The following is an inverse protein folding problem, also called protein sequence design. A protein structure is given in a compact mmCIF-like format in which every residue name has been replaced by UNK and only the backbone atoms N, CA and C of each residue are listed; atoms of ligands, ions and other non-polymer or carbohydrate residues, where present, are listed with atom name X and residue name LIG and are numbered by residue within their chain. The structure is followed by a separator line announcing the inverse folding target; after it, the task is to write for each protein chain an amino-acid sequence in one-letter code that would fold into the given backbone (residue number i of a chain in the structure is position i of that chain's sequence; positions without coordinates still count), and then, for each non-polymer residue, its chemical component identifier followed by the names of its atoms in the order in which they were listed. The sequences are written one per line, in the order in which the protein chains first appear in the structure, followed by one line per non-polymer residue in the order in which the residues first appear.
data_IF_591368455167
#
_entry.id   IF_591368455167
#
_cell.length_a   1.000
_cell.length_b   1.000
_cell.length_c   1.000
_cell.angle_alpha   90.00
_cell.angle_beta   90.00
_cell.angle_gamma   90.00
#
_symmetry.space_group_name_H-M   'P 1'
#
loop_
_entity.id
_entity.type
_entity.pdbx_description
1 polymer ?
#
# COMPACT_ATOMS: atom_id res chain seq x y z
N UNK A 1 -9.75 4.83 -0.46
CA UNK A 1 -10.07 6.32 -0.94
C UNK A 1 -11.53 5.88 -1.85
N UNK A 2 -12.46 7.22 -1.51
CA UNK A 2 -13.56 7.33 -2.29
C UNK A 2 -13.44 9.04 -3.00
N UNK A 3 -14.00 8.53 -4.09
CA UNK A 3 -14.21 10.36 -5.00
C UNK A 3 -15.28 10.69 -5.01
N UNK A 4 -15.75 11.44 -4.56
CA UNK A 4 -17.12 12.30 -4.81
C UNK A 4 -17.14 13.64 -5.50
N UNK A 5 -17.76 13.59 -6.96
CA UNK A 5 -18.12 14.88 -7.34
C UNK A 5 -18.74 15.61 -6.52
N UNK A 6 -18.18 17.10 -6.74
CA UNK A 6 -19.13 18.20 -6.34
C UNK A 6 -19.44 19.04 -7.14
N UNK A 7 -19.91 20.21 -6.79
CA UNK A 7 -20.24 21.39 -7.50
C UNK A 7 -20.94 22.63 -6.58
N UNK A 8 -19.54 23.61 -6.46
CA UNK A 8 -19.70 24.58 -5.42
C UNK A 8 -19.56 26.10 -6.59
N UNK A 9 -20.99 26.94 -6.64
CA UNK A 9 -21.30 27.96 -7.05
C UNK A 9 -21.02 27.78 -8.19
N UNK A 10 -21.17 26.65 -9.01
CA UNK A 10 -20.87 26.01 -10.58
C UNK A 10 -19.65 25.69 -11.30
N UNK A 11 -18.79 26.00 -9.80
CA UNK A 11 -17.51 25.45 -10.15
C UNK A 11 -17.39 23.81 -9.83
N UNK A 12 -17.29 22.91 -10.75
CA UNK A 12 -16.85 21.73 -10.10
C UNK A 12 -15.31 21.26 -9.51
N UNK A 13 -15.47 20.39 -8.53
CA UNK A 13 -14.50 19.86 -8.13
C UNK A 13 -15.08 18.15 -7.52
N UNK A 14 -13.73 17.52 -7.10
CA UNK A 14 -13.50 16.28 -5.91
C UNK A 14 -13.34 16.33 -4.30
N UNK A 15 -14.04 15.39 -3.77
CA UNK A 15 -13.76 15.21 -2.37
C UNK A 15 -13.18 13.74 -2.64
N UNK A 16 -12.21 14.02 -2.12
CA UNK A 16 -11.39 12.38 -1.55
C UNK A 16 -11.24 12.17 -0.36
N UNK A 17 -12.18 11.11 0.00
CA UNK A 17 -12.43 10.57 1.03
C UNK A 17 -11.34 9.67 1.39
N UNK A 18 -10.37 9.08 2.39
CA UNK A 18 -9.70 8.33 2.71
C UNK A 18 -8.68 7.83 1.54
N UNK A 19 -8.18 9.23 1.55
CA UNK A 19 -6.80 9.29 -0.21
C UNK A 19 -5.77 8.28 0.11
N UNK A 20 -5.93 7.74 1.43
CA UNK A 20 -4.44 7.23 2.16
C UNK A 20 -4.22 7.09 3.59
N UNK A 21 -3.60 5.67 3.61
CA UNK A 21 -3.41 5.67 5.30
C UNK A 21 -2.46 6.72 5.80
N UNK A 22 -2.37 7.77 5.00
CA UNK A 22 -0.77 8.55 5.69
C UNK A 22 -1.77 10.09 5.63
N UNK A 23 -2.81 9.31 4.83
CA UNK A 23 -3.61 11.51 4.78
C UNK A 23 -5.34 11.10 5.82
N UNK A 24 -4.98 11.35 7.08
CA UNK A 24 -6.36 11.54 8.00
C UNK A 24 -7.15 12.65 7.82
N UNK A 25 -7.48 13.32 6.35
CA UNK A 25 -8.31 14.40 6.37
C UNK A 25 -8.84 13.96 5.19
N UNK A 26 -10.02 14.64 4.51
CA UNK A 26 -10.46 14.97 3.20
C UNK A 26 -10.01 15.59 2.72
N UNK A 27 -9.61 15.32 1.59
CA UNK A 27 -9.21 16.70 0.39
C UNK A 27 -10.09 17.24 -1.06
N UNK A 28 -10.48 18.31 -0.84
CA UNK A 28 -10.96 18.72 -1.91
C UNK A 28 -10.09 19.49 -2.85
N UNK A 29 -10.51 18.98 -4.27
CA UNK A 29 -9.47 19.14 -5.67
C UNK A 29 -11.07 20.10 -6.19
N UNK A 30 -10.65 21.76 -6.24
CA UNK A 30 -11.66 22.06 -7.17
C UNK A 30 -10.43 22.64 -8.07
N UNK A 31 -11.84 22.89 -9.82
CA UNK A 31 -11.16 22.93 -10.90
C UNK A 31 -10.44 24.17 -11.30
N UNK A 32 -10.76 25.06 -10.66
CA UNK A 32 -10.44 26.30 -10.76
C UNK A 32 -8.86 26.67 -9.50
N UNK A 33 -8.67 25.85 -8.69
CA UNK A 33 -7.65 25.55 -7.66
C UNK A 33 -8.20 26.88 -6.66
N UNK A 34 -9.26 27.55 -6.42
CA UNK A 34 -9.73 28.57 -5.19
C UNK A 34 -10.01 27.56 -4.30
N UNK A 35 -10.33 28.20 -3.16
CA UNK A 35 -11.31 27.87 -1.74
C UNK A 35 -12.36 27.56 -2.44
N UNK A 36 -13.34 25.97 -2.03
CA UNK A 36 -12.22 25.48 -0.88
C UNK A 36 -11.57 24.37 -0.69
N UNK A 37 -10.43 24.19 -2.27
CA UNK A 37 -9.44 23.56 -2.78
C UNK A 37 -9.01 23.82 -1.52
N UNK A 38 -7.87 22.30 -1.32
CA UNK A 38 -7.43 21.96 -0.01
C UNK A 38 -5.63 22.42 -0.37
N UNK A 39 -5.28 22.22 -1.69
CA UNK A 39 -3.94 22.72 -1.62
C UNK A 39 -2.57 22.18 -1.24
N UNK A 40 -1.56 22.51 -0.88
CA UNK A 40 -0.24 21.64 -0.76
C UNK A 40 -0.18 21.01 1.11
N UNK A 41 0.06 20.51 1.71
CA UNK A 41 -0.35 19.58 2.86
C UNK A 41 0.38 18.86 3.93
N UNK A 42 1.11 19.33 4.57
CA UNK A 42 1.93 18.22 5.63
C UNK A 42 0.85 17.05 6.40
N UNK A 43 0.67 16.32 6.43
CA UNK A 43 0.27 15.28 7.12
C UNK A 43 0.55 15.14 8.69
N UNK A 44 -0.14 15.41 9.65
CA UNK A 44 0.12 14.51 10.74
C UNK A 44 0.99 13.31 11.25
N UNK A 45 0.41 12.30 10.33
CA UNK A 45 0.82 11.16 10.65
C UNK A 45 2.59 10.61 10.09
N UNK A 46 3.03 11.63 9.02
CA UNK A 46 4.33 11.44 8.41
C UNK A 46 4.64 13.08 7.88
N UNK A 47 5.39 13.86 9.15
CA UNK A 47 6.14 15.33 9.09
C UNK A 47 7.04 15.54 8.28
N UNK A 48 7.45 14.47 7.46
CA UNK A 48 8.70 14.14 6.42
C UNK A 48 8.03 14.54 4.98
N UNK A 49 7.06 14.46 4.82
CA UNK A 49 6.20 14.03 3.58
C UNK A 49 4.95 15.41 3.32
N UNK A 50 5.42 16.08 2.35
CA UNK A 50 4.10 17.05 1.58
C UNK A 50 3.70 16.43 0.90
N UNK A 51 2.42 16.81 0.33
CA UNK A 51 1.07 15.95 -0.58
C UNK A 51 0.79 17.77 -1.33
N UNK A 52 0.63 17.28 -2.39
CA UNK A 52 -0.14 18.18 -2.97
C UNK A 52 -1.56 17.51 -4.34
N UNK A 53 -2.81 17.80 -4.10
CA UNK A 53 -3.58 17.22 -5.13
C UNK A 53 -4.19 18.34 -6.10
N UNK A 54 -4.04 17.98 -6.95
CA UNK A 54 -4.49 19.32 -8.67
C UNK A 54 -4.93 18.46 -9.27
N UNK A 55 -5.81 19.60 -9.90
CA UNK A 55 -6.85 19.31 -10.58
C UNK A 55 -5.90 18.99 -12.39
N UNK A 56 -6.86 18.12 -13.35
CA UNK A 56 -5.93 17.82 -13.78
C UNK A 56 -5.97 17.01 -15.48
N UNK A 57 -4.90 16.51 -15.73
CA UNK A 57 -4.64 15.88 -17.07
C UNK A 57 -5.70 15.41 -17.80
N UNK A 58 -6.45 15.73 -18.70
CA UNK A 58 -7.65 15.36 -19.36
C UNK A 58 -8.77 15.31 -18.78
N UNK A 59 -8.75 16.41 -17.81
CA UNK A 59 -10.45 15.94 -16.78
C UNK A 59 -10.73 14.72 -16.48
N UNK A 60 -10.04 13.42 -16.75
CA UNK A 60 -10.18 11.88 -15.48
C UNK A 60 -9.30 11.71 -14.58
N UNK A 61 -8.03 12.41 -14.45
CA UNK A 61 -7.19 11.98 -13.64
C UNK A 61 -6.61 13.22 -12.19
N UNK A 62 -7.12 13.18 -10.69
CA UNK A 62 -6.49 13.93 -10.12
C UNK A 62 -5.00 13.95 -9.90
N UNK A 63 -4.48 14.64 -10.47
CA UNK A 63 -2.62 14.19 -10.35
C UNK A 63 -2.33 15.06 -8.15
N UNK A 64 -2.13 13.51 -7.92
CA UNK A 64 -1.23 13.70 -6.43
C UNK A 64 0.19 13.72 -6.53
N UNK A 65 0.86 14.63 -6.20
CA UNK A 65 2.31 14.74 -6.02
C UNK A 65 2.87 15.01 -4.35
N UNK A 66 4.12 13.86 -4.24
CA UNK A 66 4.52 13.80 -2.80
C UNK A 66 6.14 14.22 -2.55
N UNK A 67 6.56 15.36 -1.89
CA UNK A 67 7.91 15.38 -1.93
C UNK A 67 8.34 14.47 -0.30
N UNK A 68 9.24 14.09 -0.50
CA UNK A 68 10.20 13.36 0.56
C UNK A 68 11.32 14.11 0.60
N UNK A 69 11.49 14.99 1.14
CA UNK A 69 12.83 16.35 1.12
C UNK A 69 13.64 16.18 -0.05
N UNK A 70 12.95 15.76 -1.16
CA UNK A 70 13.98 15.95 -2.09
C UNK A 70 12.79 16.95 -2.86
N UNK A 71 13.80 17.70 -4.17
CA UNK A 71 13.05 19.05 -4.68
C UNK A 71 12.35 18.64 -5.79
N UNK A 72 12.64 17.33 -6.39
CA UNK A 72 11.76 16.35 -7.34
C UNK A 72 10.54 15.46 -6.75
N UNK A 73 9.23 15.59 -6.60
CA UNK A 73 8.19 14.90 -6.50
C UNK A 73 7.76 14.05 -6.90
N UNK A 74 7.45 12.57 -6.34
CA UNK A 74 6.53 11.91 -6.89
C UNK A 74 5.37 12.19 -7.14
N UNK A 75 4.91 11.67 -8.66
CA UNK A 75 3.70 12.16 -8.74
C UNK A 75 2.75 10.71 -9.57
N UNK A 76 1.88 11.31 -9.06
CA UNK A 76 0.78 9.93 -8.89
C UNK A 76 -0.82 10.10 -9.74
N UNK A 77 -1.29 9.26 -10.09
CA UNK A 77 -2.89 9.71 -10.76
C UNK A 77 -3.54 8.66 -9.76
N UNK A 78 -4.78 9.81 -9.60
CA UNK A 78 -6.34 9.08 -9.31
C UNK A 78 -7.52 9.34 -10.50
N UNK A 79 -8.10 8.27 -11.12
CA UNK A 79 -8.89 8.14 -12.06
C UNK A 79 -10.00 8.34 -11.50
N UNK A 80 -10.80 9.35 -12.11
CA UNK A 80 -12.18 10.04 -11.07
C UNK A 80 -13.52 9.79 -12.92
N UNK A 81 -12.64 9.90 -13.92
CA UNK A 81 -13.36 9.68 -15.10
C UNK A 81 -14.58 8.78 -15.20
N UNK A 82 -15.15 7.68 -13.91
CA UNK A 82 -15.92 7.09 -13.97
C UNK A 82 -16.41 6.84 -12.76
N UNK A 83 -17.64 6.34 -12.37
CA UNK A 83 -18.14 5.73 -11.11
C UNK A 83 -17.85 4.30 -11.12
N UNK A 84 -16.93 4.10 -9.89
CA UNK A 84 -16.74 2.60 -9.25
C UNK A 84 -18.27 1.88 -9.28
N UNK A 85 -18.66 0.82 -9.89
CA UNK A 85 -19.38 -0.36 -10.22
C UNK A 85 -19.59 -0.95 -8.84
N UNK A 86 -18.18 -0.81 -7.94
CA UNK A 86 -18.12 -1.55 -6.84
C UNK A 86 -16.77 -1.20 -6.02
N UNK A 87 -16.45 0.25 -5.38
CA UNK A 87 -15.54 0.16 -4.58
C UNK A 87 -14.42 -0.93 -4.26
N UNK A 88 -15.16 -2.35 -3.73
CA UNK A 88 -14.84 -3.46 -3.48
C UNK A 88 -13.94 -4.21 -4.76
N UNK A 89 -15.08 -3.66 -5.91
CA UNK A 89 -14.72 -4.94 -7.29
C UNK A 89 -13.19 -4.21 -7.53
N UNK A 90 -13.17 -2.81 -7.63
CA UNK A 90 -11.59 -1.94 -8.57
C UNK A 90 -10.57 -2.04 -7.08
N UNK A 91 -10.84 -1.90 -6.09
CA UNK A 91 -9.66 -2.38 -5.01
C UNK A 91 -9.10 -3.73 -4.53
N UNK A 92 -10.17 -4.64 -4.67
CA UNK A 92 -9.95 -5.76 -4.50
C UNK A 92 -9.02 -6.64 -5.79
N UNK A 93 -9.47 -6.28 -6.90
CA UNK A 93 -8.98 -6.55 -8.14
C UNK A 93 -7.62 -6.07 -8.72
N UNK A 94 -7.05 -4.62 -8.31
CA UNK A 94 -5.96 -4.01 -8.40
C UNK A 94 -5.11 -4.95 -6.90
N UNK A 95 -5.50 -5.48 -5.80
CA UNK A 95 -4.92 -6.35 -4.67
C UNK A 95 -4.36 -7.29 -5.01
N UNK A 96 -5.21 -8.05 -5.96
CA UNK A 96 -5.05 -9.31 -6.35
C UNK A 96 -3.54 -9.27 -6.76
N UNK A 97 -3.07 -8.59 -7.84
CA UNK A 97 -2.05 -8.47 -9.04
C UNK A 97 -0.52 -7.35 -8.41
N UNK A 98 -0.99 -6.60 -7.19
CA UNK A 98 -0.14 -5.65 -6.54
C UNK A 98 1.04 -6.75 -6.89
N UNK A 99 2.15 -6.93 -6.28
CA UNK A 99 3.17 -7.54 -5.77
C UNK A 99 3.68 -7.09 -4.70
N UNK A 100 3.39 -6.15 -3.72
CA UNK A 100 3.79 -6.33 -2.32
C UNK A 100 2.40 -6.37 -1.38
N UNK A 101 2.55 -7.65 -0.48
CA UNK A 101 2.00 -8.22 0.08
C UNK A 101 2.14 -7.78 1.62
N UNK A 102 0.68 -7.66 2.41
CA UNK A 102 0.90 -7.50 3.76
C UNK A 102 -0.43 -8.27 4.84
N UNK A 103 0.01 -8.71 6.04
CA UNK A 103 -1.23 -9.18 7.14
C UNK A 103 -1.04 -7.95 8.14
N UNK A 104 -1.65 -7.25 8.64
CA UNK A 104 -1.46 -6.32 9.51
C UNK A 104 -2.43 -6.25 10.74
N UNK A 105 -1.81 -6.21 11.86
CA UNK A 105 -3.14 -5.81 13.19
C UNK A 105 -2.57 -4.34 13.49
N UNK A 106 -3.43 -3.58 13.71
CA UNK A 106 -3.69 -1.96 14.30
C UNK A 106 -4.16 -2.19 15.22
N UNK A 107 -4.02 -1.00 16.03
CA UNK A 107 -4.65 0.09 17.34
C UNK A 107 -5.51 0.80 17.29
N UNK A 108 -6.73 1.39 17.53
CA UNK A 108 -8.17 1.95 17.54
C UNK A 108 -7.47 3.03 16.80
N UNK A 109 -6.11 3.72 16.84
CA UNK A 109 -5.78 4.90 16.05
C UNK A 109 -5.01 4.34 14.47
N UNK A 110 -5.18 3.45 14.39
CA UNK A 110 -4.45 2.64 13.19
C UNK A 110 -2.95 2.19 13.19
N UNK A 111 -2.12 2.62 14.27
CA UNK A 111 -0.77 2.46 14.37
C UNK A 111 -0.90 0.99 14.42
N UNK A 112 0.13 0.31 13.51
CA UNK A 112 1.18 -1.16 13.31
C UNK A 112 1.30 -1.69 14.36
N UNK A 113 0.46 -2.31 14.54
CA UNK A 113 0.80 -3.83 15.93
C UNK A 113 1.85 -4.86 15.67
N UNK A 114 1.27 -5.04 14.66
CA UNK A 114 1.84 -7.17 14.44
C UNK A 114 2.11 -7.11 12.69
N UNK A 115 2.54 -7.90 11.77
CA UNK A 115 2.13 -8.40 11.36
C UNK A 115 3.12 -9.20 10.39
N UNK A 116 2.73 -9.44 9.26
CA UNK A 116 3.60 -9.37 7.64
C UNK A 116 3.77 -9.02 6.62
N UNK A 117 4.75 -8.82 6.28
CA UNK A 117 5.00 -7.91 4.93
C UNK A 117 5.38 -9.00 3.81
N UNK A 118 5.20 -8.78 2.55
CA UNK A 118 6.69 -9.26 1.76
C UNK A 118 6.92 -8.37 -0.08
N UNK A 119 7.15 -8.64 -0.63
CA UNK A 119 7.28 -9.09 -1.78
C UNK A 119 6.94 -10.38 -2.63
N UNK A 120 5.76 -10.58 -3.37
CA UNK A 120 5.30 -11.90 -4.06
C UNK A 120 6.79 -11.80 -5.23
N UNK A 121 7.81 -12.69 -5.25
CA UNK A 121 8.46 -13.20 -6.11
C UNK A 121 8.95 -14.40 -6.17
N UNK A 122 10.11 -14.76 -6.47
CA UNK A 122 10.53 -16.11 -6.59
C UNK A 122 11.42 -15.82 -5.11
N UNK A 123 11.30 -16.69 -4.45
CA UNK A 123 12.40 -16.76 -2.86
C UNK A 123 12.15 -15.46 -2.06
N UNK A 124 10.90 -15.18 -2.06
CA UNK A 124 10.72 -13.82 -1.01
C UNK A 124 11.12 -14.27 0.11
N UNK A 125 11.29 -13.28 1.11
CA UNK A 125 12.15 -12.70 2.09
C UNK A 125 9.97 -12.70 2.48
N UNK A 126 9.86 -13.11 3.59
CA UNK A 126 8.90 -12.49 4.98
C UNK A 126 9.31 -11.65 5.96
N UNK A 127 8.86 -10.41 5.90
CA UNK A 127 9.45 -9.70 7.36
C UNK A 127 8.33 -9.44 7.90
N UNK A 128 8.53 -10.59 9.31
CA UNK A 128 7.75 -10.64 10.67
C UNK A 128 7.75 -9.30 11.59
N UNK A 129 6.97 -8.37 12.20
CA UNK A 129 7.37 -7.66 12.83
C UNK A 129 6.32 -7.65 13.89
N UNK A 130 6.33 -7.01 15.49
CA UNK A 130 5.95 -7.02 16.25
C UNK A 130 6.07 -6.01 17.23
N UNK A 131 5.35 -5.29 18.15
CA UNK A 131 5.20 -4.03 18.69
C UNK A 131 5.37 -4.86 20.24
N UNK A 132 6.28 -5.33 21.06
CA UNK A 132 6.53 -5.38 22.47
C UNK A 132 5.62 -5.77 23.60
N UNK A 133 4.46 -6.48 23.92
CA UNK A 133 3.64 -6.58 25.03
C UNK A 133 3.58 -6.06 26.20
N UNK A 134 4.89 -5.72 26.64
CA UNK A 134 5.19 -4.88 27.71
C UNK A 134 5.75 -3.30 27.66
N UNK A 135 6.62 -3.02 26.41
CA UNK A 135 7.22 -1.71 25.86
C UNK A 135 6.55 -1.92 24.68
N UNK A 136 5.45 -0.72 24.17
CA UNK A 136 5.33 -0.76 23.01
C UNK A 136 5.92 0.04 22.14
N UNK A 137 6.96 0.80 22.39
CA UNK A 137 8.32 1.41 22.12
C UNK A 137 9.02 0.37 21.87
N UNK A 138 9.36 -0.94 21.77
CA UNK A 138 9.85 -1.90 21.17
C UNK A 138 9.21 -2.98 20.69
N UNK A 139 10.05 -2.67 18.83
CA UNK A 139 9.65 -2.94 17.86
C UNK A 139 10.52 -4.35 17.73
N UNK A 140 10.21 -5.84 17.76
CA UNK A 140 9.98 -7.17 17.09
C UNK A 140 9.88 -6.88 15.75
N UNK A 141 11.33 -7.29 14.36
CA UNK A 141 11.39 -7.38 13.04
C UNK A 141 12.84 -8.45 13.32
N UNK A 142 12.05 -9.66 12.27
CA UNK A 142 13.45 -10.03 11.94
C UNK A 142 12.62 -10.30 10.30
N UNK A 143 13.68 -10.61 9.49
CA UNK A 143 13.43 -11.04 7.88
C UNK A 143 13.56 -12.78 7.90
N UNK A 144 12.50 -13.56 7.20
CA UNK A 144 12.69 -14.98 7.42
C UNK A 144 12.20 -15.39 5.85
N UNK A 145 13.31 -15.96 5.24
CA UNK A 145 12.99 -16.15 3.45
C UNK A 145 11.98 -17.72 3.95
N UNK A 146 11.12 -17.24 2.77
CA UNK A 146 9.61 -17.87 2.79
C UNK A 146 10.04 -19.79 2.76
N UNK A 147 11.23 -19.75 1.98
CA UNK A 147 11.47 -21.45 1.89
C UNK A 147 10.95 -21.94 3.69
N UNK A 148 11.27 -21.38 4.78
CA UNK A 148 11.60 -22.04 6.05
C UNK A 148 9.74 -22.51 6.46
N UNK A 149 8.87 -22.14 5.88
CA UNK A 149 7.60 -22.08 6.03
C UNK A 149 7.30 -23.56 5.44
N UNK A 150 7.57 -24.33 4.55
CA UNK A 150 7.37 -25.25 3.87
C UNK A 150 7.70 -26.66 4.61
N UNK A 151 8.48 -26.68 4.73
CA UNK A 151 8.44 -28.15 5.14
C UNK A 151 8.71 -28.91 6.56
N UNK A 152 8.99 -27.76 7.92
CA UNK A 152 9.00 -27.83 8.75
C UNK A 152 8.30 -27.08 10.32
N UNK A 153 8.01 -27.86 10.94
CA UNK A 153 7.15 -27.09 11.94
C UNK A 153 8.14 -26.29 12.99
N UNK A 154 9.51 -27.11 12.92
CA UNK A 154 10.41 -26.33 14.12
C UNK A 154 11.12 -25.22 13.11
N UNK A 155 10.45 -24.04 13.79
CA UNK A 155 11.68 -22.53 13.57
C UNK A 155 12.10 -22.60 14.54
N UNK A 156 13.20 -21.98 13.82
CA UNK A 156 14.08 -20.71 14.79
C UNK A 156 13.45 -20.21 16.12
N UNK A 157 14.32 -20.26 17.78
CA UNK A 157 13.47 -20.42 18.57
C UNK A 157 12.98 -18.24 18.35
N UNK A 158 14.07 -17.84 17.73
CA UNK A 158 13.65 -16.15 17.69
C UNK A 158 12.10 -15.94 16.81
N UNK A 159 11.47 -16.96 15.60
CA UNK A 159 10.47 -17.44 14.62
C UNK A 159 9.69 -17.30 15.18
N UNK A 160 9.59 -18.21 16.25
CA UNK A 160 8.55 -18.85 17.58
C UNK A 160 8.26 -17.86 18.01
N UNK A 161 9.21 -17.43 18.87
CA UNK A 161 8.55 -16.19 19.51
C UNK A 161 7.78 -15.06 18.53
N UNK A 162 8.49 -14.74 17.59
CA UNK A 162 7.79 -13.76 17.26
C UNK A 162 6.26 -13.87 16.26
N UNK A 163 6.17 -15.41 15.95
CA UNK A 163 4.96 -15.98 15.69
C UNK A 163 4.06 -15.94 16.91
N UNK A 164 4.32 -15.90 18.23
CA UNK A 164 3.51 -16.24 18.90
C UNK A 164 3.02 -14.80 18.92
N UNK A 165 3.60 -13.79 19.22
CA UNK A 165 3.26 -12.66 19.67
C UNK A 165 2.80 -11.76 18.41
N UNK A 166 3.21 -12.25 17.50
CA UNK A 166 2.12 -11.70 15.64
C UNK A 166 0.64 -12.42 15.80
N UNK A 167 0.36 -13.46 16.63
CA UNK A 167 -0.52 -14.22 16.41
C UNK A 167 -1.45 -13.93 17.42
N UNK A 168 -1.11 -13.18 19.00
CA UNK A 168 -1.78 -12.81 19.67
C UNK A 168 -2.63 -11.20 18.96
N UNK A 169 -1.65 -10.85 18.72
CA UNK A 169 -2.11 -9.01 17.67
C UNK A 169 -3.12 -9.37 16.83
N UNK A 170 -2.68 -10.73 15.81
CA UNK A 170 -3.79 -10.97 14.51
C UNK A 170 -4.71 -11.24 14.90
N UNK A 171 -5.38 -11.61 16.08
CA UNK A 171 -6.02 -12.43 16.72
C UNK A 171 -6.74 -13.65 16.46
N UNK A 172 -5.20 -14.49 16.34
CA UNK A 172 -5.53 -15.79 15.81
C UNK A 172 -4.46 -16.69 16.77
N UNK A 173 -4.66 -18.07 16.43
CA UNK A 173 -3.67 -18.70 17.04
C UNK A 173 -2.34 -18.94 15.96
N UNK A 174 -1.03 -19.31 17.12
CA UNK A 174 0.30 -19.70 16.10
C UNK A 174 0.06 -20.53 15.31
N UNK A 175 -0.79 -21.51 15.40
CA UNK A 175 -1.26 -22.94 14.07
C UNK A 175 -1.35 -22.20 13.11
N UNK A 176 -2.95 -20.96 13.25
CA UNK A 176 -3.28 -20.17 12.36
C UNK A 176 -2.58 -19.85 11.00
N UNK A 177 -1.45 -18.76 11.88
CA UNK A 177 -0.69 -17.80 11.36
C UNK A 177 0.18 -18.82 10.73
N UNK A 178 0.83 -19.64 11.26
CA UNK A 178 1.84 -20.75 10.43
C UNK A 178 1.24 -21.12 9.25
N UNK A 179 0.02 -21.57 9.33
CA UNK A 179 -0.71 -22.10 8.24
C UNK A 179 -0.86 -21.34 6.90
N UNK A 180 -1.18 -20.25 7.51
CA UNK A 180 -1.22 -19.30 6.63
C UNK A 180 -0.07 -18.34 5.27
N UNK A 181 1.23 -18.76 6.93
CA UNK A 181 3.02 -18.47 6.00
C UNK A 181 3.33 -19.30 5.20
N UNK A 182 2.68 -20.68 5.43
CA UNK A 182 3.26 -22.45 4.85
C UNK A 182 2.34 -21.70 3.42
N UNK A 183 0.96 -21.93 3.76
CA UNK A 183 0.70 -21.52 2.00
C UNK A 183 0.86 -20.66 1.05
N UNK A 184 0.94 -19.43 1.89
CA UNK A 184 1.82 -17.87 0.91
C UNK A 184 2.99 -19.04 0.43
N UNK A 185 4.07 -19.45 1.02
CA UNK A 185 5.01 -20.02 0.94
C UNK A 185 5.08 -21.29 -0.14
N UNK A 186 4.14 -22.29 -0.31
CA UNK A 186 3.95 -22.91 -1.43
C UNK A 186 3.14 -21.74 -3.25
N UNK A 187 2.64 -20.42 -2.71
CA UNK A 187 2.01 -20.06 -3.91
C UNK A 187 3.42 -19.57 -4.57
N UNK A 188 4.28 -19.02 -3.03
CA UNK A 188 5.50 -18.61 -3.91
C UNK A 188 6.92 -19.04 -4.68
N UNK A 189 6.19 -20.66 -5.15
CA UNK A 189 6.91 -21.35 -5.58
C UNK A 189 5.97 -21.42 -7.08
N UNK A 190 5.15 -20.99 -7.60
CA UNK A 190 4.29 -21.18 -8.59
C UNK A 190 4.61 -20.08 -9.20
N UNK A 191 5.89 -20.35 -10.26
CA UNK A 191 6.48 -19.60 -11.58
C UNK A 191 5.86 -18.76 -12.02
N UNK A 192 4.71 -19.51 -12.52
CA UNK A 192 4.34 -19.38 -13.80
C UNK A 192 2.97 -18.43 -13.17
N UNK A 193 2.42 -18.84 -11.81
CA UNK A 193 1.44 -18.01 -11.51
C UNK A 193 1.83 -16.45 -10.76
N UNK A 194 3.55 -16.42 -10.06
CA UNK A 194 4.12 -15.41 -9.97
C UNK A 194 4.31 -14.53 -11.82
N UNK A 195 4.93 -15.17 -12.45
CA UNK A 195 5.51 -14.50 -13.91
C UNK A 195 3.71 -13.72 -14.63
N UNK A 196 2.82 -14.01 -14.37
CA UNK A 196 1.42 -14.12 -14.59
C UNK A 196 0.69 -12.83 -13.61
N UNK A 197 1.09 -12.53 -12.59
CA UNK A 197 0.72 -11.53 -11.52
C UNK A 197 1.65 -10.38 -11.98
N UNK A 198 2.83 -10.47 -12.28
CA UNK A 198 3.45 -9.45 -12.31
C UNK A 198 3.38 -8.95 -13.42
N UNK A 199 3.53 -9.15 -14.94
CA UNK A 199 3.11 -9.11 -16.21
C UNK A 199 1.70 -8.12 -15.93
N UNK A 200 0.90 -8.75 -15.53
CA UNK A 200 -0.13 -8.01 -15.01
C UNK A 200 -0.33 -6.53 -14.44
N UNK A 201 0.51 -6.85 -12.97
CA UNK A 201 0.82 -5.52 -12.15
C UNK A 201 1.91 -4.70 -12.97
N UNK A 202 2.73 -4.95 -14.00
CA UNK A 202 3.74 -3.91 -15.18
C UNK A 202 2.87 -3.43 -16.21
N UNK A 203 1.63 -4.06 -16.79
CA UNK A 203 0.96 -3.75 -18.20
C UNK A 203 0.06 -2.73 -17.03
N UNK A 204 -0.18 -2.53 -16.24
CA UNK A 204 -1.24 -2.32 -15.11
C UNK A 204 -0.26 -0.58 -15.16
N UNK A 205 0.75 -0.86 -14.66
CA UNK A 205 1.53 0.39 -14.72
C UNK A 205 1.88 1.10 -15.74
N UNK A 206 2.49 0.68 -16.87
CA UNK A 206 2.25 0.65 -17.95
C UNK A 206 1.36 1.65 -18.64
N UNK A 207 0.24 1.40 -18.30
CA UNK A 207 -1.03 2.41 -19.00
C UNK A 207 -1.16 3.23 -18.11
N UNK A 208 -0.83 3.52 -17.12
CA UNK A 208 -0.62 4.56 -16.09
C UNK A 208 1.18 5.78 -16.45
N UNK A 209 1.74 5.12 -17.25
CA UNK A 209 2.38 5.85 -18.17
C UNK A 209 2.84 6.08 -19.53
N UNK A 210 2.10 5.27 -20.08
CA UNK A 210 1.77 5.85 -21.30
C UNK A 210 0.81 6.81 -21.96
N UNK A 211 0.15 7.00 -20.80
CA UNK A 211 -0.76 8.59 -21.14
C UNK A 211 0.44 9.62 -20.91
N UNK A 212 1.45 9.78 -20.45
CA UNK A 212 2.50 10.81 -19.84
C UNK A 212 3.70 10.21 -20.68
N UNK A 213 4.07 11.03 -22.11
CA UNK A 213 5.54 11.10 -22.80
C UNK A 213 6.18 9.84 -22.84
N UNK A 214 6.32 9.38 -24.69
CA UNK A 214 7.32 9.89 -25.31
C UNK A 214 8.94 10.26 -24.32
N UNK A 215 8.92 9.63 -23.26
CA UNK A 215 10.06 9.65 -23.27
C UNK A 215 11.01 8.82 -21.98
N UNK A 216 11.95 7.90 -22.72
CA UNK A 216 12.56 6.36 -22.29
C UNK A 216 12.77 7.27 -20.20
N UNK A 217 12.92 6.20 -19.36
CA UNK A 217 13.43 6.53 -18.10
C UNK A 217 13.34 4.83 -17.40
N UNK A 218 14.02 4.31 -17.35
CA UNK A 218 14.40 2.96 -17.07
C UNK A 218 14.69 3.24 -15.20
N UNK A 219 13.90 3.04 -14.34
CA UNK A 219 13.79 3.93 -13.03
C UNK A 219 13.70 2.19 -11.85
N UNK A 220 14.80 0.99 -11.87
CA UNK A 220 14.64 0.42 -10.20
C UNK A 220 14.66 1.35 -9.26
N UNK A 221 13.49 0.60 -8.65
CA UNK A 221 12.71 1.22 -7.12
C UNK A 221 12.91 -0.34 -5.99
N UNK A 222 14.35 0.38 -5.70
CA UNK A 222 14.69 -0.55 -4.34
C UNK A 222 13.21 0.56 -3.20
N UNK A 223 12.22 -0.58 -2.64
CA UNK A 223 11.86 -0.36 -1.58
C UNK A 223 12.47 -0.98 -0.30
N UNK A 224 13.67 0.04 -0.10
CA UNK A 224 14.38 -0.52 1.11
C UNK A 224 13.28 0.61 2.52
N UNK A 225 12.54 -0.43 3.20
CA UNK A 225 12.28 0.24 4.32
C UNK A 225 11.96 -0.96 5.71
#
# INVERSE_FOLDING_TARGET
MVAMQIEINGRGGVLLLDPGYQVGRVVTVMIDQQYPHTGRFVPASCPKKEYCYQTMVGEKYIQWSVWNDSPKPESNLVYIGASYHSPVCVTERRNLVYNFRSLLATDRKGHLLAGVYFKAALQSTFTLFCDDDQDPNIKHRIKVPSTKFRDSNEVDSDVDKILELCSKHLKMTKIQFYCILSALAKILEDKEFLDQMCKINDDIYKLGVDENNNNEGVNNYNLSG
#
